data_IF_739509861103
#
_entry.id   IF_739509861103
#
_cell.length_a   1.000
_cell.length_b   1.000
_cell.length_c   1.000
_cell.angle_alpha   90.00
_cell.angle_beta   90.00
_cell.angle_gamma   90.00
#
_symmetry.space_group_name_H-M   'P 1'
#
loop_
_entity.id
_entity.type
_entity.pdbx_description
1 polymer ?
#
# COMPACT_ATOMS: atom_id res chain seq x y z
N UNK A 1 11.23 -10.57 5.19
CA UNK A 1 10.44 -9.88 5.97
C UNK A 1 9.20 -8.81 6.11
N UNK A 2 8.02 -8.76 7.24
CA UNK A 2 6.88 -7.66 6.35
C UNK A 2 7.29 -6.58 7.77
N UNK A 3 6.72 -5.98 7.55
CA UNK A 3 6.63 -4.98 8.53
C UNK A 3 4.97 -4.20 8.19
N UNK A 4 4.90 -2.65 8.91
CA UNK A 4 3.85 -1.95 8.83
C UNK A 4 3.77 -1.25 7.53
N UNK A 5 2.87 -1.33 6.81
CA UNK A 5 2.36 -0.91 5.85
C UNK A 5 2.70 0.44 5.83
N UNK A 6 2.52 1.22 6.63
CA UNK A 6 2.52 2.69 6.79
C UNK A 6 4.29 3.15 6.48
N UNK A 7 4.77 2.27 6.95
CA UNK A 7 6.67 2.44 7.18
C UNK A 7 7.23 1.93 5.68
N UNK A 8 6.70 0.91 5.39
CA UNK A 8 6.91 0.16 4.09
C UNK A 8 7.61 1.30 3.08
N UNK A 9 7.27 1.98 2.81
CA UNK A 9 8.44 2.97 1.38
C UNK A 9 9.22 3.43 1.94
N UNK A 10 9.03 3.99 3.36
CA UNK A 10 10.17 4.47 3.97
C UNK A 10 11.55 3.69 4.29
N UNK A 11 11.32 2.63 4.66
CA UNK A 11 12.11 1.02 4.86
C UNK A 11 12.65 0.87 3.47
N UNK A 12 12.01 1.27 2.39
CA UNK A 12 12.60 0.54 0.83
C UNK A 12 13.54 1.61 0.36
N UNK A 13 13.41 2.37 0.94
CA UNK A 13 13.97 3.44 0.02
C UNK A 13 15.15 3.80 0.86
N UNK A 14 15.54 3.31 2.22
CA UNK A 14 16.80 2.89 2.90
C UNK A 14 17.54 2.28 3.28
N UNK A 15 16.72 0.93 2.93
CA UNK A 15 17.40 -0.74 2.58
C UNK A 15 17.12 -1.31 1.57
N UNK A 16 17.20 -0.82 0.06
CA UNK A 16 16.64 -1.20 -1.16
C UNK A 16 16.81 -2.95 -1.59
N UNK A 17 17.98 -3.55 -0.46
CA UNK A 17 18.76 -5.12 -0.65
C UNK A 17 18.02 -5.86 0.58
N UNK A 18 16.90 -5.46 1.05
CA UNK A 18 16.08 -6.33 1.97
C UNK A 18 14.74 -6.50 1.60
N UNK A 19 14.45 -7.56 1.14
CA UNK A 19 13.03 -8.38 0.38
C UNK A 19 12.01 -7.90 1.46
N UNK A 20 11.09 -7.16 1.30
CA UNK A 20 9.62 -7.11 2.13
C UNK A 20 8.70 -7.27 1.30
N UNK A 21 7.64 -8.55 2.04
CA UNK A 21 6.13 -8.53 1.77
C UNK A 21 5.49 -8.15 2.45
N UNK A 22 4.00 -7.88 1.43
CA UNK A 22 2.75 -7.25 1.74
C UNK A 22 2.11 -7.90 2.79
N UNK A 23 2.67 -8.76 3.77
CA UNK A 23 1.77 -9.75 4.49
C UNK A 23 1.73 -9.59 5.84
N UNK A 24 0.52 -9.90 6.61
CA UNK A 24 0.76 -10.00 7.82
C UNK A 24 1.62 -10.24 9.18
N UNK A 25 2.11 -11.02 8.68
CA UNK A 25 3.05 -11.64 9.02
C UNK A 25 4.53 -13.06 8.20
N UNK A 26 5.49 -13.31 8.41
CA UNK A 26 6.34 -14.22 7.48
C UNK A 26 7.02 -14.50 8.73
N UNK A 27 6.87 -16.08 8.29
CA UNK A 27 7.69 -16.84 9.35
C UNK A 27 8.28 -17.86 8.03
N UNK A 28 9.77 -16.88 8.30
CA UNK A 28 11.22 -17.71 7.42
C UNK A 28 12.29 -18.49 8.50
N UNK A 29 12.09 -19.89 8.37
CA UNK A 29 13.30 -20.77 9.26
C UNK A 29 12.94 -20.11 10.78
N UNK A 30 14.15 -19.62 11.40
CA UNK A 30 14.00 -19.11 12.69
C UNK A 30 13.80 -17.63 12.89
N UNK A 31 13.16 -17.40 11.98
CA UNK A 31 13.07 -15.64 11.99
C UNK A 31 11.36 -15.23 11.27
N UNK A 32 11.17 -14.73 12.52
CA UNK A 32 9.44 -14.17 12.36
C UNK A 32 9.36 -12.38 12.97
N UNK A 33 8.34 -12.43 11.33
CA UNK A 33 8.34 -11.06 11.52
C UNK A 33 6.68 -10.45 11.35
N UNK A 34 6.41 -9.55 12.16
CA UNK A 34 5.09 -9.47 12.32
C UNK A 34 4.50 -7.87 11.55
N UNK A 35 3.44 -7.41 10.77
CA UNK A 35 3.14 -6.26 11.01
C UNK A 35 2.68 -5.20 11.69
N UNK A 36 2.58 -5.40 12.81
CA UNK A 36 1.90 -4.70 14.01
C UNK A 36 -0.07 -5.08 13.94
N UNK A 37 -0.17 -3.58 14.93
CA UNK A 37 -1.79 -3.94 14.66
C UNK A 37 -1.96 -5.38 15.69
N UNK A 38 -3.11 -5.47 15.05
CA UNK A 38 -3.68 -6.90 15.67
C UNK A 38 -3.36 -8.32 14.77
N UNK A 39 -2.15 -8.01 13.78
CA UNK A 39 -1.65 -9.39 13.43
C UNK A 39 -1.04 -9.82 14.19
N UNK A 40 -0.40 -9.81 15.33
CA UNK A 40 -0.12 -10.23 16.31
C UNK A 40 -0.35 -11.72 16.87
N UNK A 41 -1.93 -11.12 16.78
CA UNK A 41 -3.07 -12.32 17.58
C UNK A 41 -3.08 -13.67 15.99
N UNK A 42 -3.10 -12.94 15.22
CA UNK A 42 -3.04 -13.69 13.61
C UNK A 42 -1.73 -14.90 13.71
N UNK A 43 -0.68 -14.33 13.96
CA UNK A 43 0.60 -15.23 13.93
C UNK A 43 0.47 -16.37 15.19
N UNK A 44 0.06 -15.76 16.37
CA UNK A 44 -0.41 -16.27 17.52
C UNK A 44 -0.67 -17.86 16.64
N UNK A 45 -1.84 -17.53 16.80
CA UNK A 45 -3.01 -18.28 16.37
C UNK A 45 -2.41 -19.46 15.22
N UNK A 46 -1.65 -19.20 14.18
CA UNK A 46 -1.07 -19.73 13.63
C UNK A 46 0.56 -20.71 14.04
N UNK A 47 0.81 -20.32 14.89
CA UNK A 47 2.43 -20.91 15.80
C UNK A 47 1.58 -21.75 16.92
N UNK A 48 0.67 -21.47 17.53
CA UNK A 48 -0.32 -22.34 18.39
C UNK A 48 -0.71 -23.95 17.65
N UNK A 49 -1.67 -23.08 16.79
CA UNK A 49 -2.34 -24.39 15.87
C UNK A 49 -1.28 -25.61 14.86
N UNK A 50 0.02 -24.95 14.75
CA UNK A 50 1.27 -25.69 14.33
C UNK A 50 1.56 -26.65 15.74
N UNK A 51 1.43 -26.24 16.70
CA UNK A 51 2.15 -26.88 17.92
C UNK A 51 1.01 -27.54 18.54
N UNK A 52 0.19 -27.17 19.04
CA UNK A 52 -0.94 -27.88 19.59
C UNK A 52 -2.61 -27.87 19.27
N UNK A 53 -2.64 -27.61 17.52
CA UNK A 53 -3.60 -28.21 16.77
C UNK A 53 -4.56 -26.96 17.21
N UNK A 54 -5.82 -26.91 15.86
CA UNK A 54 -6.66 -25.81 15.42
C UNK A 54 -7.39 -25.83 16.59
N UNK A 55 -8.28 -27.07 17.43
CA UNK A 55 -9.06 -26.81 18.07
C UNK A 55 -8.31 -26.22 19.49
N UNK A 56 -7.13 -26.36 20.06
CA UNK A 56 -6.89 -25.82 20.81
C UNK A 56 -6.51 -23.92 20.56
N UNK A 57 -5.71 -23.70 19.76
CA UNK A 57 -5.75 -22.62 18.99
C UNK A 57 -6.68 -21.69 18.86
N UNK A 58 -7.67 -22.18 18.48
CA UNK A 58 -9.62 -21.62 18.36
C UNK A 58 -9.93 -21.42 20.02
N UNK A 59 -9.83 -21.80 20.73
CA UNK A 59 -10.24 -22.01 22.17
C UNK A 59 -9.25 -20.70 22.90
N UNK A 60 -7.71 -20.42 22.56
CA UNK A 60 -7.25 -19.37 22.95
C UNK A 60 -7.65 -18.10 22.23
N UNK A 61 -8.14 -18.21 20.79
CA UNK A 61 -8.17 -16.93 20.33
C UNK A 61 -9.61 -16.54 20.75
N UNK A 62 -10.57 -17.17 21.00
CA UNK A 62 -11.94 -17.31 21.52
C UNK A 62 -11.52 -16.15 22.99
N UNK A 63 -10.30 -16.38 23.51
CA UNK A 63 -10.10 -15.67 25.13
C UNK A 63 -9.89 -14.53 24.78
N UNK A 64 -9.53 -13.93 23.90
CA UNK A 64 -8.96 -12.49 23.30
C UNK A 64 -10.26 -12.02 21.91
N UNK A 65 -11.69 -12.84 22.10
CA UNK A 65 -12.58 -12.29 21.11
C UNK A 65 -12.11 -12.42 20.23
N UNK A 66 -10.92 -12.78 19.53
CA UNK A 66 -10.60 -13.06 18.26
C UNK A 66 -11.05 -14.14 17.44
N UNK A 67 -12.32 -13.53 16.65
CA UNK A 67 -13.08 -14.63 15.93
C UNK A 67 -12.87 -14.98 14.41
N UNK A 68 -12.31 -13.62 14.19
CA UNK A 68 -11.75 -13.88 12.36
C UNK A 68 -10.52 -13.80 12.03
N UNK A 69 -9.84 -15.00 12.20
CA UNK A 69 -8.11 -15.31 11.60
C UNK A 69 -7.90 -15.21 10.85
N UNK A 70 -7.46 -14.30 10.41
CA UNK A 70 -6.51 -13.94 8.84
C UNK A 70 -5.47 -14.62 8.52
N UNK A 71 -5.70 -15.21 7.42
CA UNK A 71 -4.12 -15.70 6.74
C UNK A 71 -2.47 -15.11 6.52
N UNK A 72 -1.93 -15.14 6.64
CA UNK A 72 -0.11 -14.71 6.47
C UNK A 72 -0.01 -13.37 5.40
N UNK A 73 -0.71 -14.14 4.27
CA UNK A 73 -1.00 -12.92 2.93
C UNK A 73 -2.47 -12.11 3.46
N UNK A 74 -2.96 -11.78 3.74
CA UNK A 74 -4.26 -10.96 3.75
C UNK A 74 -3.29 -9.68 4.16
N UNK A 75 -4.50 -8.65 3.76
CA UNK A 75 -4.36 -7.37 3.66
C UNK A 75 -3.88 -6.52 4.87
N UNK A 76 -3.12 -5.96 4.75
CA UNK A 76 -2.81 -4.79 5.82
C UNK A 76 -3.66 -3.67 6.21
N UNK A 77 -3.89 -3.46 4.91
CA UNK A 77 -4.97 -2.19 5.44
C UNK A 77 -6.57 -2.92 4.67
N UNK A 78 -7.24 -1.49 4.79
CA UNK A 78 -8.30 -2.03 3.49
C UNK A 78 -7.54 -0.90 2.39
N UNK A 79 -8.33 -2.08 1.00
CA UNK A 79 -7.90 -1.34 -0.12
C UNK A 79 -8.15 0.37 -0.75
N UNK A 80 -7.95 0.80 -1.07
CA UNK A 80 -8.30 2.25 -1.67
C UNK A 80 -9.45 2.90 -2.18
N UNK A 81 -10.23 1.66 -2.86
CA UNK A 81 -11.43 1.76 -3.21
C UNK A 81 -12.97 1.15 -2.19
N UNK A 82 -12.53 0.58 -1.47
CA UNK A 82 -13.00 0.25 0.04
C UNK A 82 -13.26 1.43 0.85
N UNK A 83 -11.92 2.24 0.68
CA UNK A 83 -12.03 3.26 1.73
C UNK A 83 -13.26 4.18 0.93
N UNK A 84 -13.16 4.48 -0.23
CA UNK A 84 -14.18 5.30 -1.43
C UNK A 84 -15.45 5.06 -1.24
N UNK A 85 -16.02 3.00 -0.61
CA UNK A 85 -17.00 2.22 -1.13
C UNK A 85 -17.21 2.05 -2.17
N UNK A 86 -16.09 1.95 -3.11
CA UNK A 86 -16.37 1.94 -4.63
C UNK A 86 -15.95 0.07 -4.73
N UNK A 87 -16.88 -0.67 -5.47
CA UNK A 87 -17.00 -2.19 -5.51
C UNK A 87 -16.64 -2.11 -7.37
N UNK A 88 -15.64 -1.70 -7.48
CA UNK A 88 -15.54 -1.98 -9.58
C UNK A 88 -14.34 -2.67 -9.75
N UNK A 89 -14.28 -3.54 -10.09
CA UNK A 89 -12.84 -4.54 -10.12
C UNK A 89 -12.00 -3.97 -11.41
N UNK A 90 -12.44 -3.21 -12.50
CA UNK A 90 -11.34 -2.67 -13.49
C UNK A 90 -10.89 -0.88 -13.06
N UNK A 91 -12.21 -0.59 -11.81
CA UNK A 91 -11.02 0.74 -11.19
C UNK A 91 -10.13 0.16 -9.78
N UNK A 92 -10.46 -0.51 -9.74
CA UNK A 92 -9.31 -1.61 -8.74
C UNK A 92 -7.90 -1.84 -9.41
N UNK A 93 -8.40 -2.48 -10.36
CA UNK A 93 -6.83 -2.48 -11.47
C UNK A 93 -6.58 -1.89 -11.63
N UNK A 94 -6.91 -0.52 -11.86
CA UNK A 94 -5.91 0.73 -12.67
C UNK A 94 -5.18 1.73 -11.43
N UNK A 95 -6.12 1.43 -10.35
CA UNK A 95 -5.36 2.42 -8.92
C UNK A 95 -4.31 1.21 -8.28
N UNK A 96 -4.37 -0.16 -8.51
CA UNK A 96 -3.74 -0.90 -8.39
C UNK A 96 -2.01 -0.97 -8.97
N UNK A 97 -2.69 -0.64 -10.86
CA UNK A 97 -1.33 -0.44 -11.34
C UNK A 97 -0.39 0.95 -11.20
N UNK A 98 -1.16 2.16 -10.60
CA UNK A 98 -1.14 3.09 -10.14
C UNK A 98 -0.25 3.17 -9.17
N UNK A 99 -0.16 2.81 -8.04
CA UNK A 99 0.24 2.09 -6.69
C UNK A 99 1.61 1.19 -6.92
N UNK A 100 1.79 0.60 -7.73
CA UNK A 100 3.07 -0.01 -8.04
C UNK A 100 3.84 0.68 -8.76
N UNK A 101 3.92 1.84 -9.12
CA UNK A 101 4.40 2.55 -10.46
C UNK A 101 4.07 3.82 -10.05
N UNK A 102 4.92 3.94 -8.64
CA UNK A 102 5.00 5.60 -8.45
C UNK A 102 5.63 6.41 -8.38
N UNK A 103 6.84 5.96 -8.38
CA UNK A 103 8.44 6.17 -8.94
C UNK A 103 8.99 6.02 -9.91
N UNK A 104 8.10 5.41 -10.76
CA UNK A 104 8.75 4.99 -12.37
C UNK A 104 6.82 5.28 -12.73
N UNK A 105 6.77 6.78 -12.97
CA UNK A 105 5.26 7.05 -13.38
C UNK A 105 4.72 6.68 -14.82
N UNK A 106 3.76 5.86 -15.25
CA UNK A 106 2.83 5.60 -16.70
C UNK A 106 2.17 6.41 -17.21
N UNK A 107 2.26 6.98 -18.05
CA UNK A 107 1.18 7.48 -19.19
C UNK A 107 -0.64 6.95 -18.82
N UNK A 108 -1.54 7.69 -18.97
CA UNK A 108 -2.97 6.91 -18.92
C UNK A 108 -2.79 5.73 -20.21
N UNK A 109 -1.92 6.31 -21.53
CA UNK A 109 -2.18 5.01 -22.41
C UNK A 109 -1.29 3.90 -22.03
N UNK A 110 -0.15 4.08 -21.16
CA UNK A 110 0.30 2.75 -20.63
C UNK A 110 -0.51 1.71 -19.90
N UNK A 111 -1.21 2.64 -18.69
CA UNK A 111 -2.67 2.18 -18.14
C UNK A 111 -3.31 1.27 -18.80
N UNK A 112 -3.78 1.91 -19.55
CA UNK A 112 -5.15 1.39 -20.44
C UNK A 112 -4.40 0.35 -20.97
N UNK A 113 -3.01 -0.23 -21.94
CA UNK A 113 -2.96 -0.96 -22.13
C UNK A 113 -1.95 -2.31 -20.84
N UNK A 114 -2.41 -2.20 -19.93
CA UNK A 114 -2.08 -3.10 -18.99
C UNK A 114 -3.11 -3.35 -18.18
N UNK A 115 -3.88 -2.61 -18.39
CA UNK A 115 -5.25 -2.73 -17.83
C UNK A 115 -6.14 -3.52 -18.79
N UNK A 116 -5.86 -3.26 -20.28
CA UNK A 116 -7.09 -3.88 -21.50
C UNK A 116 -7.86 -2.80 -21.04
N UNK A 117 -8.30 -1.39 -20.85
CA UNK A 117 -9.40 -0.69 -21.22
C UNK A 117 -9.14 0.41 -21.42
N UNK A 118 -10.04 1.47 -22.35
CA UNK A 118 -9.57 2.12 -22.89
C UNK A 118 -9.78 3.27 -22.10
N UNK A 119 -8.45 4.66 -22.40
CA UNK A 119 -8.52 6.02 -21.56
C UNK A 119 -9.40 6.65 -21.43
N UNK A 120 -10.42 6.53 -22.37
CA UNK A 120 -11.36 7.18 -21.77
C UNK A 120 -12.47 6.41 -21.40
N UNK A 121 -12.41 5.33 -21.09
CA UNK A 121 -13.21 3.95 -19.97
C UNK A 121 -12.73 4.65 -18.78
N UNK A 122 -11.02 5.06 -18.52
CA UNK A 122 -10.32 4.99 -17.20
C UNK A 122 -10.80 6.14 -16.74
N UNK A 123 -11.12 7.59 -17.88
CA UNK A 123 -11.22 8.69 -17.36
C UNK A 123 -12.99 9.15 -16.55
N UNK A 124 -13.82 7.75 -17.55
CA UNK A 124 -14.89 7.91 -16.86
C UNK A 124 -14.97 7.09 -15.54
N UNK A 125 -14.78 6.55 -14.99
CA UNK A 125 -14.93 5.26 -14.00
C UNK A 125 -14.15 6.60 -13.17
N UNK A 126 -13.18 7.12 -13.21
CA UNK A 126 -12.23 8.21 -12.02
C UNK A 126 -13.25 9.55 -11.82
N UNK A 127 -13.99 9.70 -13.00
CA UNK A 127 -14.98 10.71 -12.64
C UNK A 127 -16.24 10.36 -11.89
N UNK A 128 -16.96 9.93 -12.61
CA UNK A 128 -18.05 8.73 -12.18
C UNK A 128 -18.13 8.64 -10.40
N UNK A 129 -16.71 7.65 -9.91
CA UNK A 129 -16.49 6.98 -8.50
C UNK A 129 -15.94 7.68 -7.83
N UNK A 130 -14.63 8.55 -7.94
CA UNK A 130 -13.83 9.16 -7.29
C UNK A 130 -14.12 10.74 -7.49
N UNK A 131 -14.69 11.18 -8.04
CA UNK A 131 -15.06 12.61 -8.74
C UNK A 131 -14.20 13.81 -8.91
N UNK A 132 -12.77 13.48 -10.40
CA UNK A 132 -11.63 13.54 -10.20
C UNK A 132 -11.05 12.94 -11.09
N UNK A 133 -10.18 13.50 -12.06
CA UNK A 133 -9.36 13.00 -13.05
C UNK A 133 -8.39 11.74 -13.20
N UNK A 134 -7.98 11.14 -13.79
CA UNK A 134 -7.10 9.79 -13.53
C UNK A 134 -5.81 10.40 -13.16
N UNK A 135 -5.53 11.49 -13.75
CA UNK A 135 -4.25 12.05 -14.10
C UNK A 135 -3.90 12.87 -12.52
N UNK A 136 -5.02 13.46 -12.08
CA UNK A 136 -5.30 14.07 -10.84
C UNK A 136 -5.09 13.13 -9.71
N UNK A 137 -5.66 12.47 -9.76
CA UNK A 137 -6.29 11.00 -8.33
C UNK A 137 -4.50 10.41 -8.61
N UNK A 138 -3.79 10.06 -9.76
CA UNK A 138 -2.34 9.26 -9.42
C UNK A 138 -1.64 10.32 -9.29
N UNK A 139 -1.55 11.50 -9.05
CA UNK A 139 -0.60 12.72 -8.73
C UNK A 139 -1.12 12.59 -7.23
N UNK A 140 -1.74 12.86 -6.84
CA UNK A 140 -2.12 12.70 -5.73
C UNK A 140 -1.12 11.53 -4.50
N UNK A 141 -1.89 10.38 -5.00
CA UNK A 141 -1.18 8.99 -4.96
C UNK A 141 0.60 9.24 -4.76
N UNK A 142 1.13 9.75 -5.39
CA UNK A 142 2.61 10.06 -5.39
C UNK A 142 2.91 11.30 -4.20
N UNK A 143 2.04 12.36 -4.18
CA UNK A 143 2.22 13.41 -2.97
C UNK A 143 1.75 12.91 -1.70
N UNK A 144 1.16 11.50 -1.68
CA UNK A 144 0.78 11.27 -0.31
C UNK A 144 2.21 10.42 0.20
N UNK A 145 2.42 9.81 -0.94
CA UNK A 145 3.89 9.32 -0.48
C UNK A 145 4.79 10.36 -0.37
N UNK A 146 5.21 11.10 -1.39
CA UNK A 146 6.05 11.93 -0.64
C UNK A 146 6.13 12.84 0.95
N UNK A 147 4.78 12.83 1.11
CA UNK A 147 4.46 13.24 2.64
C UNK A 147 4.99 12.27 3.57
N UNK A 148 4.87 10.87 3.38
CA UNK A 148 5.30 9.88 4.10
C UNK A 148 7.14 10.17 4.94
N UNK A 149 7.15 10.08 3.08
CA UNK A 149 8.86 9.78 3.04
C UNK A 149 9.41 11.01 3.69
N UNK A 150 9.06 12.35 3.63
CA UNK A 150 9.48 13.54 4.54
C UNK A 150 9.09 13.23 5.75
N UNK A 151 8.60 12.47 6.49
CA UNK A 151 8.19 12.09 7.67
C UNK A 151 9.23 11.31 8.51
N UNK A 152 9.26 10.15 7.27
CA UNK A 152 9.43 8.82 8.30
C UNK A 152 10.93 8.80 7.54
N UNK A 153 11.83 9.36 7.18
CA UNK A 153 12.90 9.22 5.94
C UNK A 153 14.13 10.03 6.00
N UNK A 154 15.27 10.47 6.15
CA UNK A 154 16.20 10.91 6.21
C UNK A 154 16.93 11.35 4.61
N UNK A 155 15.72 11.05 3.72
CA UNK A 155 16.61 11.68 2.49
C UNK A 155 15.68 12.80 2.49
N UNK A 156 16.52 13.25 0.89
CA UNK A 156 16.70 14.90 1.05
C UNK A 156 15.39 15.14 0.04
N UNK A 157 14.62 16.24 0.11
CA UNK A 157 14.00 16.90 -0.83
C UNK A 157 13.84 16.47 -2.48
N UNK A 158 15.03 16.11 -2.97
CA UNK A 158 15.38 15.70 -4.12
C UNK A 158 15.36 14.83 -4.25
N UNK A 159 15.42 13.86 -3.64
CA UNK A 159 15.32 11.99 -2.75
C UNK A 159 14.16 12.27 -3.04
N UNK A 160 13.43 12.48 -2.33
CA UNK A 160 12.35 12.51 -2.12
C UNK A 160 11.23 12.58 -3.40
N UNK A 161 11.43 13.55 -4.41
CA UNK A 161 11.04 13.66 -5.33
C UNK A 161 11.28 13.37 -6.66
N UNK A 162 12.27 12.77 -6.66
CA UNK A 162 12.66 11.50 -7.55
C UNK A 162 11.64 10.04 -7.08
N UNK A 163 11.82 9.61 -5.94
CA UNK A 163 11.06 8.64 -5.52
C UNK A 163 9.90 8.53 -5.68
N UNK A 164 9.34 9.76 -5.82
CA UNK A 164 7.44 9.91 -5.54
C UNK A 164 7.13 10.12 -7.83
N UNK A 165 8.50 10.37 -8.39
CA UNK A 165 8.20 9.59 -9.45
C UNK A 165 8.15 11.28 -10.20
N UNK A 166 8.65 12.50 -9.50
CA UNK A 166 8.57 13.98 -10.11
C UNK A 166 10.05 14.18 -10.81
N UNK A 167 10.33 15.05 -11.62
CA UNK A 167 11.35 14.93 -12.89
C UNK A 167 12.19 16.04 -12.39
N UNK A 168 11.70 17.03 -11.16
CA UNK A 168 12.33 18.44 -10.60
C UNK A 168 11.53 18.49 -9.40
N UNK A 169 12.76 18.78 -8.38
CA UNK A 169 12.14 19.64 -7.50
C UNK A 169 11.70 20.81 -6.92
N UNK A 170 11.66 21.90 -7.46
CA UNK A 170 10.89 22.58 -8.21
C UNK A 170 9.39 22.30 -8.54
N UNK A 171 9.21 21.44 -9.56
CA UNK A 171 7.99 20.79 -9.75
C UNK A 171 7.46 20.49 -9.21
N UNK A 172 7.81 19.64 -8.11
CA UNK A 172 7.69 18.86 -6.82
C UNK A 172 7.40 19.75 -5.65
N UNK A 173 7.66 21.21 -5.35
CA UNK A 173 7.99 21.66 -4.14
C UNK A 173 6.30 22.90 -4.81
N UNK A 174 6.08 23.56 -5.86
CA UNK A 174 4.86 23.94 -6.16
C UNK A 174 4.20 23.07 -6.23
N UNK A 175 4.21 21.59 -6.38
CA UNK A 175 2.75 20.94 -6.68
C UNK A 175 2.24 20.33 -5.22
N UNK A 176 3.25 20.22 -4.53
CA UNK A 176 3.18 20.05 -2.93
C UNK A 176 2.97 21.16 -2.32
N UNK A 177 2.99 22.34 -2.00
CA UNK A 177 2.42 23.16 -1.65
C UNK A 177 0.66 23.24 -1.84
N UNK A 178 0.57 23.21 -3.36
CA UNK A 178 -0.37 23.41 -3.96
C UNK A 178 -1.43 21.98 -3.22
N UNK A 179 -1.48 21.36 -2.92
CA UNK A 179 -1.86 20.10 -2.26
C UNK A 179 -2.20 20.38 -0.85
N UNK A 180 -0.81 20.44 -0.17
CA UNK A 180 -1.08 20.49 1.58
C UNK A 180 -0.95 22.13 2.19
N UNK A 181 -0.81 23.21 1.07
CA UNK A 181 -0.63 24.08 1.74
C UNK A 181 0.79 25.16 2.31
N UNK A 182 1.50 24.12 2.27
CA UNK A 182 3.24 24.50 2.80
C UNK A 182 4.20 24.97 2.13
#
# INVERSE_FOLDING_TARGET
MTLHWEHSDAFKETWPSISLEKSLFVIDQNRISCAGGIAPLDLMYTLISEHYGENFARKVSDWFMHTDVRPSGGPQKSGILERYNVKNSKLLSVVEVMENHLSNVLSLQDISIIVGISPRQINRLFRKYLNQSTMSFYKNLRLDLSQKLLSQSHLSVTEIALSSGFTSSSQFSQTFRGKFGI
#
